data_IF_642193604918
#
_entry.id   IF_642193604918
#
_cell.length_a   1.000
_cell.length_b   1.000
_cell.length_c   1.000
_cell.angle_alpha   90.00
_cell.angle_beta   90.00
_cell.angle_gamma   90.00
#
_symmetry.space_group_name_H-M   'P 1'
#
loop_
_entity.id
_entity.type
_entity.pdbx_description
1 polymer ?
#
# COMPACT_ATOMS: atom_id res chain seq x y z
N UNK A 1 11.49 -76.82 -30.67
CA UNK A 1 10.35 -75.98 -29.83
C UNK A 1 10.95 -74.82 -29.52
N UNK A 2 10.86 -73.70 -30.19
CA UNK A 2 10.25 -72.77 -29.80
C UNK A 2 10.73 -72.21 -28.14
N UNK A 3 11.24 -71.15 -27.37
CA UNK A 3 10.52 -69.52 -27.92
C UNK A 3 11.69 -68.45 -28.47
N UNK A 4 11.42 -67.84 -28.96
CA UNK A 4 11.68 -66.48 -29.32
C UNK A 4 10.67 -65.00 -27.88
N UNK A 5 11.76 -64.25 -27.54
CA UNK A 5 10.84 -63.65 -27.01
C UNK A 5 11.68 -62.32 -27.27
N UNK A 6 11.08 -61.10 -28.24
CA UNK A 6 12.02 -59.65 -28.25
C UNK A 6 11.49 -59.00 -27.16
N UNK A 7 12.02 -57.82 -27.19
CA UNK A 7 11.41 -56.10 -27.32
C UNK A 7 12.83 -55.48 -26.62
N UNK A 8 13.32 -54.50 -27.39
CA UNK A 8 13.46 -53.30 -27.75
C UNK A 8 12.72 -52.79 -26.08
N UNK A 9 13.67 -51.49 -25.69
CA UNK A 9 13.74 -50.31 -26.16
C UNK A 9 14.72 -49.20 -25.32
N UNK A 10 15.74 -48.66 -26.46
CA UNK A 10 16.67 -47.57 -25.52
C UNK A 10 15.33 -46.27 -25.53
N UNK A 11 15.40 -45.54 -24.32
CA UNK A 11 14.62 -43.98 -24.16
C UNK A 11 15.66 -43.17 -23.28
N UNK A 12 15.97 -42.31 -24.19
CA UNK A 12 16.75 -41.29 -23.37
C UNK A 12 15.93 -40.44 -21.87
N UNK A 13 16.83 -40.65 -20.66
CA UNK A 13 15.98 -39.63 -20.15
C UNK A 13 16.80 -38.18 -20.05
N UNK A 14 16.43 -37.27 -21.25
CA UNK A 14 16.81 -35.90 -21.04
C UNK A 14 15.69 -35.33 -21.06
N UNK A 15 15.19 -35.16 -19.75
CA UNK A 15 14.31 -33.79 -19.26
C UNK A 15 14.85 -33.04 -18.28
N UNK A 16 16.03 -32.37 -18.53
CA UNK A 16 16.00 -30.95 -16.98
C UNK A 16 14.62 -30.20 -17.37
N UNK A 17 14.23 -30.83 -16.55
CA UNK A 17 12.97 -29.86 -16.00
C UNK A 17 13.63 -28.66 -15.05
N UNK A 18 13.47 -27.32 -15.82
CA UNK A 18 13.75 -26.33 -15.30
C UNK A 18 12.51 -26.43 -14.54
N UNK A 19 12.46 -26.49 -12.97
CA UNK A 19 11.72 -25.63 -12.14
C UNK A 19 11.85 -24.21 -12.55
N UNK A 20 11.28 -23.73 -13.91
CA UNK A 20 10.40 -22.01 -13.53
C UNK A 20 9.37 -21.96 -12.89
N UNK A 21 9.58 -20.97 -11.39
CA UNK A 21 8.02 -20.77 -10.85
C UNK A 21 7.64 -20.28 -11.80
N UNK A 22 6.25 -21.02 -11.82
CA UNK A 22 5.32 -20.49 -12.64
C UNK A 22 4.68 -19.38 -12.01
N UNK A 23 4.84 -18.24 -13.21
CA UNK A 23 4.59 -16.78 -12.30
C UNK A 23 2.77 -17.07 -12.10
N UNK A 24 2.77 -16.97 -10.89
CA UNK A 24 1.26 -16.65 -10.26
C UNK A 24 1.05 -15.39 -10.47
N UNK A 25 -0.13 -15.53 -11.29
CA UNK A 25 -1.55 -14.99 -11.14
C UNK A 25 -1.28 -13.27 -10.90
N UNK A 26 -0.65 -12.87 -12.66
CA UNK A 26 -0.36 -11.04 -12.01
C UNK A 26 -1.98 -10.47 -11.88
N UNK A 27 -2.89 -11.31 -12.03
CA UNK A 27 -4.27 -10.43 -12.11
C UNK A 27 -4.68 -10.88 -10.37
N UNK A 28 -4.23 -11.54 -9.73
CA UNK A 28 -4.46 -11.93 -8.47
C UNK A 28 -3.88 -10.49 -7.45
N UNK A 29 -3.07 -10.32 -7.57
CA UNK A 29 -2.06 -9.44 -6.78
C UNK A 29 -2.86 -8.02 -7.22
N UNK A 30 -3.45 -7.47 -8.21
CA UNK A 30 -4.25 -6.04 -8.79
C UNK A 30 -5.72 -5.80 -7.88
N UNK A 31 -5.83 -7.18 -7.70
CA UNK A 31 -7.41 -7.40 -7.31
C UNK A 31 -7.20 -7.49 -5.80
N UNK A 32 -5.75 -7.86 -5.18
CA UNK A 32 -5.86 -7.82 -3.93
C UNK A 32 -5.77 -6.52 -3.31
N UNK A 33 -4.87 -5.56 -4.11
CA UNK A 33 -4.52 -4.11 -3.70
C UNK A 33 -5.51 -3.46 -3.84
N UNK A 34 -6.69 -3.38 -4.24
CA UNK A 34 -8.22 -2.84 -4.96
C UNK A 34 -8.94 -2.31 -3.17
N UNK A 35 -8.68 -1.29 -2.73
CA UNK A 35 -9.28 -0.73 -1.45
C UNK A 35 -8.69 0.25 -1.10
N UNK A 36 -9.50 0.87 0.29
CA UNK A 36 -8.75 1.71 1.44
C UNK A 36 -7.68 1.04 2.16
N UNK A 37 -6.18 1.93 2.26
CA UNK A 37 -5.15 1.10 2.96
C UNK A 37 -4.84 2.60 3.90
N UNK A 38 -4.13 2.43 4.80
CA UNK A 38 -3.59 3.52 5.57
C UNK A 38 -2.30 3.25 6.16
N UNK A 39 -1.53 3.87 5.73
CA UNK A 39 -0.31 4.24 6.13
C UNK A 39 0.19 4.77 7.86
N UNK A 40 0.87 4.55 8.68
CA UNK A 40 1.52 5.30 9.87
C UNK A 40 3.04 5.24 9.34
N UNK A 41 3.48 6.46 9.58
CA UNK A 41 5.67 6.65 9.75
C UNK A 41 5.28 7.66 10.74
N UNK A 42 6.37 7.53 11.44
CA UNK A 42 6.74 8.70 12.18
C UNK A 42 7.74 10.20 11.35
N UNK A 43 8.21 9.68 10.61
CA UNK A 43 8.56 10.58 9.12
C UNK A 43 7.48 11.43 8.71
N UNK A 44 6.86 11.02 8.20
CA UNK A 44 5.53 11.37 7.35
C UNK A 44 4.12 11.47 8.13
N UNK A 45 4.37 11.17 8.96
CA UNK A 45 2.57 11.29 9.98
C UNK A 45 1.63 10.02 9.38
N UNK A 46 0.61 9.78 9.36
CA UNK A 46 -0.64 9.59 9.13
C UNK A 46 -0.48 9.65 7.15
N UNK A 47 -1.04 8.92 6.62
CA UNK A 47 -1.08 9.02 4.82
C UNK A 47 -2.25 7.82 4.65
N UNK A 48 -3.18 8.20 4.00
CA UNK A 48 -4.73 7.66 3.13
C UNK A 48 -4.03 7.19 2.25
N UNK A 49 -4.71 6.45 1.74
CA UNK A 49 -4.76 5.72 0.14
C UNK A 49 -5.96 5.07 -0.38
N UNK A 50 -6.48 5.32 -1.48
CA UNK A 50 -7.23 4.65 -2.35
C UNK A 50 -6.93 4.31 -3.55
N UNK A 51 -7.32 2.74 -3.78
CA UNK A 51 -6.38 1.90 -4.82
C UNK A 51 -7.34 1.97 -5.36
N UNK A 52 -7.94 1.95 -6.85
CA UNK A 52 -8.95 1.37 -7.89
C UNK A 52 -7.99 0.43 -8.69
N UNK A 53 -8.92 -0.20 -9.71
CA UNK A 53 -7.79 -0.52 -10.62
C UNK A 53 -7.43 0.07 -11.96
N UNK A 54 -7.22 1.45 -11.71
CA UNK A 54 -6.10 2.27 -12.39
C UNK A 54 -5.32 3.21 -11.89
N UNK A 55 -5.33 3.49 -10.78
CA UNK A 55 -5.12 4.54 -10.38
C UNK A 55 -4.48 4.02 -8.40
N UNK A 56 -3.60 4.98 -7.75
CA UNK A 56 -3.70 5.11 -6.60
C UNK A 56 -3.58 6.57 -6.19
N UNK A 57 -4.75 6.49 -5.60
CA UNK A 57 -4.98 8.20 -5.01
C UNK A 57 -4.46 7.89 -3.75
N UNK A 58 -4.00 9.40 -3.32
CA UNK A 58 -3.07 8.86 -2.02
C UNK A 58 -3.07 10.88 -1.32
N UNK A 59 -3.60 10.28 0.01
CA UNK A 59 -3.42 12.26 0.81
C UNK A 59 -2.79 11.59 2.01
N UNK A 60 -2.00 12.62 1.87
CA UNK A 60 -1.27 13.17 2.82
C UNK A 60 -1.10 14.92 3.81
N UNK A 61 -1.33 15.41 4.66
CA UNK A 61 -1.48 16.72 5.20
C UNK A 61 -0.13 17.49 4.75
N UNK A 62 0.83 16.57 4.77
CA UNK A 62 2.20 17.89 4.38
C UNK A 62 2.19 17.50 2.97
N UNK A 63 2.43 16.61 2.09
CA UNK A 63 2.47 16.37 0.95
C UNK A 63 1.11 16.78 -0.05
N UNK A 64 0.09 16.50 0.41
CA UNK A 64 -1.12 16.97 -0.21
C UNK A 64 -1.89 15.63 -1.22
N UNK A 65 -2.64 16.12 -2.37
CA UNK A 65 -2.78 15.18 -2.84
C UNK A 65 -2.32 14.41 -4.08
N UNK A 66 -2.20 13.12 -4.38
CA UNK A 66 -1.64 12.81 -5.57
C UNK A 66 -2.35 11.58 -6.25
N UNK A 67 -2.70 11.72 -7.37
CA UNK A 67 -3.43 10.24 -8.23
C UNK A 67 -2.48 10.03 -9.20
N UNK A 68 -1.95 9.01 -9.25
CA UNK A 68 -0.91 8.27 -10.17
C UNK A 68 -1.33 7.10 -10.63
N UNK A 69 -1.43 6.87 -12.00
CA UNK A 69 -1.75 5.60 -12.91
C UNK A 69 -0.85 4.60 -12.37
N UNK A 70 -1.07 3.30 -12.41
CA UNK A 70 -0.27 2.23 -12.06
C UNK A 70 -0.52 1.06 -12.70
N UNK A 71 0.18 0.07 -12.36
CA UNK A 71 -0.20 -1.36 -12.97
C UNK A 71 0.71 -2.38 -11.93
N UNK A 72 0.59 -3.54 -11.92
CA UNK A 72 1.27 -4.73 -11.24
C UNK A 72 1.79 -5.70 -12.34
N UNK A 73 2.96 -6.22 -12.45
CA UNK A 73 3.55 -6.75 -13.10
C UNK A 73 4.71 -7.30 -12.15
N UNK A 74 4.73 -9.03 -12.03
CA UNK A 74 5.98 -9.66 -11.56
C UNK A 74 5.82 -9.40 -9.68
N UNK A 75 4.57 -9.11 -9.33
CA UNK A 75 4.40 -8.84 -8.03
C UNK A 75 4.58 -7.68 -7.41
N UNK A 76 4.70 -6.64 -8.45
CA UNK A 76 5.68 -5.17 -8.05
C UNK A 76 4.70 -4.24 -8.63
N UNK A 77 4.29 -3.54 -7.94
CA UNK A 77 3.59 -2.09 -8.20
C UNK A 77 4.59 -1.35 -8.97
N UNK A 78 4.18 -0.83 -10.37
CA UNK A 78 4.70 0.68 -11.20
C UNK A 78 3.85 1.67 -11.18
N UNK A 79 4.55 2.57 -10.97
CA UNK A 79 3.83 3.90 -12.03
C UNK A 79 4.04 3.97 -13.03
N UNK A 80 2.91 4.21 -14.01
CA UNK A 80 3.11 4.90 -15.13
C UNK A 80 3.73 5.88 -15.49
N UNK A 81 3.94 7.05 -14.82
CA UNK A 81 4.17 8.35 -14.54
C UNK A 81 5.91 8.86 -14.10
N UNK A 82 5.88 7.65 -13.28
CA UNK A 82 7.36 8.00 -12.57
C UNK A 82 8.13 6.65 -12.50
N UNK A 83 9.38 6.44 -12.56
CA UNK A 83 10.23 5.47 -12.61
C UNK A 83 10.39 4.95 -11.31
N UNK A 84 9.48 4.41 -10.61
CA UNK A 84 9.00 3.69 -8.89
C UNK A 84 8.25 2.92 -9.04
N UNK A 85 9.39 1.53 -8.74
CA UNK A 85 8.75 0.01 -8.86
C UNK A 85 9.04 0.08 -7.08
N UNK A 86 7.66 -0.58 -6.50
CA UNK A 86 7.89 -1.43 -5.57
C UNK A 86 7.38 -2.82 -5.42
N UNK A 87 8.02 -3.96 -5.00
CA UNK A 87 7.86 -5.04 -4.77
C UNK A 87 7.05 -5.24 -3.70
N UNK A 88 5.44 -5.65 -3.96
CA UNK A 88 4.78 -6.03 -2.47
C UNK A 88 4.61 -7.91 -2.00
N UNK A 89 5.00 -7.69 -0.75
CA UNK A 89 4.86 -8.77 0.05
C UNK A 89 3.90 -8.51 0.92
N UNK A 90 2.64 -9.69 0.33
CA UNK A 90 1.41 -9.70 1.49
C UNK A 90 1.90 -9.96 3.14
N UNK A 91 0.76 -9.55 3.56
CA UNK A 91 1.00 -9.63 5.32
C UNK A 91 -0.11 -9.64 5.99
N UNK A 92 -0.67 -10.58 6.09
CA UNK A 92 -2.73 -10.95 6.15
C UNK A 92 -3.23 -9.61 5.69
N UNK A 93 -3.84 -8.95 6.49
CA UNK A 93 -4.73 -7.38 6.36
C UNK A 93 -3.78 -6.09 5.68
N UNK A 94 -2.28 -6.48 5.63
CA UNK A 94 -1.36 -5.64 5.72
C UNK A 94 -0.54 -5.87 4.17
N UNK A 95 0.19 -4.87 3.83
CA UNK A 95 0.84 -5.23 2.63
C UNK A 95 2.43 -3.95 3.07
N UNK A 96 3.66 -4.88 2.96
CA UNK A 96 4.90 -4.20 2.35
C UNK A 96 5.13 -3.72 0.69
N UNK A 97 5.65 -2.61 0.83
CA UNK A 97 5.87 -2.20 -0.52
C UNK A 97 7.39 -1.51 -0.48
N UNK A 98 8.24 -2.25 -0.65
CA UNK A 98 10.17 -2.36 -1.14
C UNK A 98 10.17 -1.14 -2.45
N UNK A 99 10.62 -0.28 -2.37
CA UNK A 99 10.89 0.66 -3.32
C UNK A 99 12.34 0.36 -4.21
N UNK A 100 12.39 0.84 -5.08
CA UNK A 100 13.79 0.98 -6.35
C UNK A 100 14.37 1.70 -5.54
N UNK A 101 13.87 2.81 -5.22
CA UNK A 101 13.99 3.99 -4.17
C UNK A 101 15.25 3.95 -2.94
N UNK A 102 14.91 2.50 -2.07
CA UNK A 102 15.37 2.24 -1.15
C UNK A 102 13.47 2.73 -0.23
N UNK A 103 12.97 3.04 -0.62
CA UNK A 103 11.83 3.32 0.21
C UNK A 103 11.27 2.13 0.89
N UNK A 104 10.41 2.18 2.16
CA UNK A 104 9.73 1.00 2.43
C UNK A 104 8.58 1.85 3.33
N UNK A 105 6.98 1.10 2.93
CA UNK A 105 6.23 1.18 3.24
C UNK A 105 5.11 0.17 3.67
N UNK A 106 4.62 -0.28 4.85
CA UNK A 106 3.68 -0.83 5.14
C UNK A 106 2.34 0.18 5.28
N UNK A 107 1.23 -0.66 4.27
CA UNK A 107 0.04 -0.65 4.06
C UNK A 107 -1.12 -1.10 4.85
N UNK A 108 -1.70 -0.87 5.97
CA UNK A 108 -3.01 -1.55 6.26
C UNK A 108 -3.99 -1.43 5.72
N UNK A 109 -5.02 -2.31 5.79
CA UNK A 109 -6.33 -2.33 5.81
C UNK A 109 -7.21 -2.83 7.06
N UNK A 110 -7.95 -2.28 7.15
CA UNK A 110 -8.46 -2.08 8.43
C UNK A 110 -10.09 -2.84 8.03
N UNK A 111 -10.49 -3.93 8.76
CA UNK A 111 -11.77 -4.78 8.74
C UNK A 111 -12.60 -3.37 8.26
N UNK A 112 -13.25 -3.57 6.94
CA UNK A 112 -13.84 -2.01 6.69
C UNK A 112 -16.15 -2.33 7.55
N UNK A 113 -15.73 -1.68 8.27
CA UNK A 113 -17.97 -1.52 8.35
C UNK A 113 -18.43 -1.77 7.43
N UNK A 114 -19.85 -1.98 7.47
CA UNK A 114 -20.57 -1.94 5.66
C UNK A 114 -21.06 -0.64 5.49
N UNK A 115 -20.76 0.40 5.96
CA UNK A 115 -20.73 1.73 5.39
C UNK A 115 -19.56 1.76 4.02
N UNK A 116 -20.10 2.51 3.28
CA UNK A 116 -19.42 2.54 1.97
C UNK A 116 -18.60 3.46 1.70
N UNK A 117 -16.90 3.36 1.78
CA UNK A 117 -16.00 4.01 2.26
C UNK A 117 -16.19 5.55 1.14
N UNK A 118 -15.66 6.90 2.06
CA UNK A 118 -15.44 8.13 1.63
C UNK A 118 -14.05 8.22 0.42
N UNK A 119 -14.52 8.28 -0.65
CA UNK A 119 -13.04 8.05 -1.57
C UNK A 119 -12.48 9.82 -1.05
N UNK A 120 -11.28 9.42 -1.30
CA UNK A 120 -10.18 10.98 -1.64
C UNK A 120 -11.16 11.65 -2.64
N UNK A 121 -11.74 12.97 -2.51
CA UNK A 121 -12.14 13.76 -3.10
C UNK A 121 -11.14 14.19 -4.26
N UNK A 122 -11.71 14.94 -5.52
CA UNK A 122 -10.73 15.49 -6.60
C UNK A 122 -10.61 16.88 -5.92
N UNK A 123 -9.42 17.37 -6.07
CA UNK A 123 -9.18 18.41 -5.22
C UNK A 123 -9.75 19.66 -5.80
N UNK A 124 -10.37 19.59 -7.12
CA UNK A 124 -11.31 20.70 -8.07
C UNK A 124 -12.81 20.63 -7.44
N UNK A 125 -13.06 19.78 -6.73
CA UNK A 125 -14.40 19.81 -5.68
C UNK A 125 -14.07 20.34 -4.31
N UNK A 126 -13.70 21.63 -4.58
CA UNK A 126 -13.54 22.25 -3.46
C UNK A 126 -14.61 22.38 -2.25
N UNK A 127 -15.37 22.00 -2.39
CA UNK A 127 -16.21 21.87 -1.18
C UNK A 127 -16.03 20.86 -0.12
N UNK A 128 -16.29 19.47 -1.39
CA UNK A 128 -15.74 17.92 -0.85
C UNK A 128 -14.74 17.87 -0.50
N UNK A 129 -13.71 18.46 -1.06
CA UNK A 129 -12.42 18.45 -0.91
C UNK A 129 -11.86 19.20 0.81
N UNK A 130 -12.65 20.16 0.82
CA UNK A 130 -12.42 21.34 2.32
C UNK A 130 -13.48 20.71 3.02
N UNK A 131 -14.25 19.68 3.24
CA UNK A 131 -14.87 19.05 4.06
C UNK A 131 -13.92 17.90 4.29
N UNK A 132 -13.46 17.14 3.65
CA UNK A 132 -12.52 15.99 3.41
C UNK A 132 -11.26 16.57 4.40
N UNK A 133 -10.97 17.73 4.08
CA UNK A 133 -9.43 18.37 5.03
C UNK A 133 -9.73 18.63 6.08
N UNK A 134 -11.14 19.34 6.49
CA UNK A 134 -11.61 19.86 7.65
C UNK A 134 -11.85 18.60 8.91
N UNK A 135 -12.03 17.65 8.44
CA UNK A 135 -12.00 16.25 9.16
C UNK A 135 -11.07 15.41 9.28
N UNK A 136 -9.76 15.86 8.74
CA UNK A 136 -8.70 14.86 8.68
C UNK A 136 -7.82 14.44 10.01
N UNK A 137 -8.01 15.23 10.88
CA UNK A 137 -7.65 15.09 12.49
C UNK A 137 -8.39 13.92 13.54
N UNK A 138 -9.93 13.77 12.85
CA UNK A 138 -10.56 13.17 13.57
C UNK A 138 -10.43 11.68 12.73
N UNK A 139 -10.16 11.76 11.47
CA UNK A 139 -9.95 10.57 10.94
C UNK A 139 -8.81 9.88 11.69
N UNK A 140 -7.59 11.08 11.43
CA UNK A 140 -6.21 10.46 12.04
C UNK A 140 -6.36 9.97 13.41
N UNK A 141 -6.94 10.40 14.61
CA UNK A 141 -7.11 9.99 15.96
C UNK A 141 -7.74 8.72 15.84
N UNK A 142 -8.59 8.33 14.95
CA UNK A 142 -9.92 7.45 14.88
C UNK A 142 -8.90 6.10 14.02
N UNK A 143 -8.43 6.17 13.08
CA UNK A 143 -7.41 5.25 12.78
C UNK A 143 -6.19 4.47 13.53
N UNK A 144 -5.45 5.35 14.18
CA UNK A 144 -4.58 5.42 15.21
C UNK A 144 -4.73 4.32 16.12
N UNK A 145 -6.39 4.76 16.80
CA UNK A 145 -6.89 4.10 17.64
C UNK A 145 -7.10 2.50 17.14
N UNK A 146 -7.60 2.69 15.94
CA UNK A 146 -7.61 0.96 15.38
C UNK A 146 -6.57 0.44 15.17
N UNK A 147 -5.27 1.18 14.69
CA UNK A 147 -4.37 0.23 15.00
C UNK A 147 -3.34 -0.01 16.33
N UNK A 148 -4.35 0.23 16.97
CA UNK A 148 -4.18 0.04 18.75
C UNK A 148 -3.00 0.71 19.21
N UNK A 149 -2.76 1.67 18.51
CA UNK A 149 -1.98 3.06 18.67
C UNK A 149 -3.14 3.93 20.14
N UNK A 150 -2.85 4.49 20.99
CA UNK A 150 -3.57 4.83 21.90
C UNK A 150 -2.88 6.34 21.60
N UNK A 151 -4.20 7.13 21.37
CA UNK A 151 -3.46 8.81 20.98
C UNK A 151 -4.18 9.36 22.36
N UNK A 152 -5.07 8.68 23.35
CA UNK A 152 -5.31 9.17 24.58
C UNK A 152 -4.27 9.43 25.51
N UNK A 153 -4.32 10.39 26.15
CA UNK A 153 -4.22 11.14 27.08
C UNK A 153 -5.70 11.84 27.65
N UNK A 154 -6.50 11.36 28.24
CA UNK A 154 -7.83 11.39 28.45
C UNK A 154 -7.69 13.27 29.27
N UNK A 155 -8.02 14.46 28.92
CA UNK A 155 -8.36 15.82 29.55
C UNK A 155 -7.06 16.10 29.98
N UNK A 156 -6.49 16.63 29.82
CA UNK A 156 -5.81 18.08 29.99
C UNK A 156 -5.50 19.06 28.96
N UNK A 157 -5.57 20.47 29.17
CA UNK A 157 -5.01 21.38 28.16
C UNK A 157 -3.29 21.06 28.77
N UNK A 158 -2.97 19.74 28.31
CA UNK A 158 -1.42 20.04 28.93
C UNK A 158 -0.67 20.48 27.37
N UNK A 159 0.05 21.75 27.75
CA UNK A 159 0.48 22.52 27.18
C UNK A 159 2.24 22.15 26.74
N UNK A 160 1.85 20.77 26.04
CA UNK A 160 3.05 20.16 25.49
C UNK A 160 3.34 20.87 24.48
N UNK A 161 4.83 20.83 23.63
CA UNK A 161 4.82 21.73 22.85
C UNK A 161 3.98 21.62 21.53
N UNK A 162 3.14 22.82 21.22
CA UNK A 162 1.68 22.86 19.78
C UNK A 162 2.81 22.38 18.56
N UNK A 163 2.01 21.42 18.14
CA UNK A 163 2.75 21.01 16.74
C UNK A 163 3.15 22.13 15.86
N UNK A 164 3.13 23.60 15.75
CA UNK A 164 4.24 24.42 15.74
C UNK A 164 5.53 24.47 15.91
N UNK A 165 5.37 24.03 16.79
CA UNK A 165 6.82 23.71 17.56
C UNK A 165 7.95 22.42 16.77
N UNK A 166 6.66 21.83 16.03
CA UNK A 166 7.58 20.65 15.09
C UNK A 166 8.04 21.72 13.85
N UNK A 167 7.12 23.13 13.50
CA UNK A 167 7.23 23.40 12.20
C UNK A 167 8.25 24.25 12.48
N UNK A 168 8.64 24.82 13.73
CA UNK A 168 9.62 25.83 13.92
C UNK A 168 11.40 25.33 13.23
N UNK A 169 11.36 23.74 13.66
CA UNK A 169 12.47 22.94 14.09
C UNK A 169 12.61 23.25 12.25
N UNK A 170 12.11 23.51 11.45
CA UNK A 170 13.05 23.60 9.69
C UNK A 170 13.07 25.11 9.41
N UNK A 171 13.08 26.13 10.11
CA UNK A 171 13.40 27.48 10.00
C UNK A 171 14.31 27.46 10.73
N UNK A 172 14.79 27.31 11.59
CA UNK A 172 16.04 27.46 12.28
C UNK A 172 17.37 26.65 11.69
N UNK A 173 17.19 26.21 10.74
CA UNK A 173 18.57 25.26 9.87
C UNK A 173 18.71 25.67 8.95
N UNK A 174 18.81 27.38 8.79
CA UNK A 174 19.36 27.97 7.74
C UNK A 174 20.43 28.80 8.35
#
# INVERSE_FOLDING_TARGET
>A
MRSILYFFAFFIFILSACDSPNPKNIGGNKKSLIGKWHRFSMANGYSEFDIDSLYVVFYNQKVGRFKLPYKVENDSLKYLTKDYVAKITNYGDSILLEGNDSTQAVLHRFKEPHIPFKTIPEQKDSLLFASYIADFDKRLVSEFEKAGIKISDGMEKREGPAYEELLKKKSANR
#
